data_IF_250264827346
#
_entry.id   IF_250264827346
#
_cell.length_a   1.000
_cell.length_b   1.000
_cell.length_c   1.000
_cell.angle_alpha   90.00
_cell.angle_beta   90.00
_cell.angle_gamma   90.00
#
_symmetry.space_group_name_H-M   'P 1'
#
loop_
_entity.id
_entity.type
_entity.pdbx_description
1 polymer ?
#
# COMPACT_ATOMS: atom_id res chain seq x y z
N UNK A 1 -28.90 25.17 -5.09
CA UNK A 1 -28.40 24.31 -5.53
C UNK A 1 -28.07 22.81 -4.89
N UNK A 2 -28.06 21.54 -5.26
CA UNK A 2 -28.33 20.08 -4.26
C UNK A 2 -26.65 20.07 -4.12
N UNK A 3 -26.16 20.00 -2.89
CA UNK A 3 -25.21 20.10 -2.31
C UNK A 3 -24.30 18.68 -3.01
N UNK A 4 -25.15 17.45 -3.24
CA UNK A 4 -24.88 16.49 -4.40
C UNK A 4 -24.28 17.03 -5.75
N UNK A 5 -25.06 17.69 -6.42
CA UNK A 5 -24.46 17.89 -7.82
C UNK A 5 -22.81 18.96 -7.50
N UNK A 6 -22.59 19.51 -7.03
CA UNK A 6 -21.10 20.25 -6.72
C UNK A 6 -20.02 18.93 -6.19
N UNK A 7 -20.44 18.19 -5.86
CA UNK A 7 -19.87 16.43 -5.00
C UNK A 7 -19.33 15.38 -6.42
N UNK A 8 -20.61 15.58 -7.18
CA UNK A 8 -20.57 14.38 -8.35
C UNK A 8 -19.37 15.32 -9.02
N UNK A 9 -19.77 16.41 -9.61
CA UNK A 9 -18.84 17.36 -10.20
C UNK A 9 -17.40 17.33 -9.74
N UNK A 10 -17.56 17.46 -8.78
CA UNK A 10 -15.23 17.26 -7.46
C UNK A 10 -15.08 16.31 -7.66
N UNK A 11 -15.97 15.01 -8.00
CA UNK A 11 -15.24 13.69 -7.47
C UNK A 11 -14.50 13.41 -9.18
N UNK A 12 -15.84 14.03 -10.34
CA UNK A 12 -15.82 13.81 -12.45
C UNK A 12 -14.06 14.53 -12.16
N UNK A 13 -13.78 15.16 -11.73
CA UNK A 13 -12.95 16.63 -11.73
C UNK A 13 -11.65 15.48 -11.38
N UNK A 14 -11.42 14.97 -9.77
CA UNK A 14 -10.47 14.15 -9.36
C UNK A 14 -10.20 12.96 -10.38
N UNK A 15 -11.51 12.11 -10.74
CA UNK A 15 -11.17 11.52 -11.73
C UNK A 15 -10.63 11.26 -12.94
N UNK A 16 -11.19 12.49 -13.71
CA UNK A 16 -10.80 12.29 -14.88
C UNK A 16 -9.20 13.44 -14.94
N UNK A 17 -9.51 14.56 -14.11
CA UNK A 17 -8.30 15.47 -14.58
C UNK A 17 -6.99 15.21 -13.57
N UNK A 18 -7.04 14.70 -12.48
CA UNK A 18 -6.27 14.45 -11.09
C UNK A 18 -6.07 13.15 -11.16
N UNK A 19 -7.07 12.31 -11.95
CA UNK A 19 -6.53 10.92 -12.29
C UNK A 19 -5.85 10.10 -10.90
N UNK A 20 -7.02 10.54 -9.76
CA UNK A 20 -7.40 9.77 -8.71
C UNK A 20 -7.59 8.36 -8.45
N UNK A 21 -6.95 7.52 -7.63
CA UNK A 21 -6.83 5.82 -7.48
C UNK A 21 -8.58 5.99 -7.20
N UNK A 22 -9.00 4.95 -7.34
CA UNK A 22 -10.47 4.40 -7.07
C UNK A 22 -10.49 4.34 -5.53
N UNK A 23 -9.44 4.22 -4.68
CA UNK A 23 -9.40 3.78 -3.09
C UNK A 23 -9.73 5.54 -2.49
N UNK A 24 -8.95 6.58 -3.66
CA UNK A 24 -8.84 8.07 -3.10
C UNK A 24 -10.23 8.74 -3.50
N UNK A 25 -10.75 8.10 -4.39
CA UNK A 25 -12.15 8.76 -4.60
C UNK A 25 -13.15 7.56 -4.05
N UNK A 26 -13.25 6.62 -3.65
CA UNK A 26 -14.21 6.24 -2.54
C UNK A 26 -14.46 6.40 -1.11
N UNK A 27 -12.71 7.13 -0.83
CA UNK A 27 -12.13 7.51 0.60
C UNK A 27 -13.41 9.23 0.42
N UNK A 28 -12.77 10.09 -0.70
CA UNK A 28 -13.61 11.30 -1.02
C UNK A 28 -15.20 11.08 -0.73
N UNK A 29 -15.59 10.37 -1.47
CA UNK A 29 -16.76 9.80 -1.56
C UNK A 29 -17.76 10.05 -0.22
N UNK A 30 -17.09 9.04 0.60
CA UNK A 30 -17.62 8.93 1.75
C UNK A 30 -17.11 9.89 3.26
N UNK A 31 -16.19 10.93 2.44
CA UNK A 31 -15.68 11.88 3.53
C UNK A 31 -16.95 13.23 2.99
N UNK A 32 -17.46 13.42 1.73
CA UNK A 32 -18.93 14.30 1.41
C UNK A 32 -19.70 13.91 1.75
N UNK A 33 -19.76 12.43 1.79
CA UNK A 33 -21.64 12.00 2.44
C UNK A 33 -21.38 12.47 3.62
N UNK A 34 -20.48 12.43 4.83
CA UNK A 34 -20.45 12.60 6.22
C UNK A 34 -20.66 14.38 6.05
N UNK A 35 -20.07 15.05 5.45
CA UNK A 35 -19.90 16.09 5.20
C UNK A 35 -21.13 16.50 4.72
N UNK A 36 -22.14 15.94 4.16
CA UNK A 36 -23.64 16.32 3.57
C UNK A 36 -24.54 16.43 4.87
N UNK A 37 -23.93 15.14 5.04
CA UNK A 37 -25.15 14.70 6.51
C UNK A 37 -25.09 16.07 7.77
N UNK A 38 -23.80 16.40 8.10
CA UNK A 38 -23.89 17.66 8.89
C UNK A 38 -24.37 18.95 7.98
N UNK A 39 -23.76 19.60 6.77
CA UNK A 39 -24.63 20.47 6.43
C UNK A 39 -26.07 20.35 6.68
N UNK A 40 -26.52 19.18 5.67
CA UNK A 40 -28.24 19.01 6.19
C UNK A 40 -28.48 19.30 8.20
N UNK A 41 -28.04 18.23 8.72
CA UNK A 41 -28.30 18.50 10.17
C UNK A 41 -28.09 20.06 10.80
N UNK A 42 -27.46 20.66 10.23
CA UNK A 42 -26.99 22.42 10.86
C UNK A 42 -27.81 23.11 9.81
N UNK A 43 -28.88 22.63 8.87
CA UNK A 43 -28.85 23.58 7.80
C UNK A 43 -28.42 24.52 7.13
N UNK A 44 -27.39 23.79 6.80
CA UNK A 44 -25.92 25.02 6.01
C UNK A 44 -25.96 24.90 4.43
N UNK A 45 -26.42 25.50 3.67
CA UNK A 45 -26.19 25.09 2.55
C UNK A 45 -24.24 25.33 1.78
N UNK A 46 -24.06 24.18 0.77
CA UNK A 46 -22.55 23.95 0.83
C UNK A 46 -21.97 25.68 -0.06
N UNK A 47 -22.51 26.25 -0.72
CA UNK A 47 -21.94 27.92 -0.81
C UNK A 47 -22.00 28.95 0.13
N UNK A 48 -22.70 29.04 1.39
CA UNK A 48 -23.07 29.39 2.79
C UNK A 48 -21.81 28.55 3.79
N UNK A 49 -21.30 27.48 3.48
CA UNK A 49 -19.99 27.45 4.18
C UNK A 49 -19.19 28.13 4.44
N UNK A 50 -18.74 29.19 5.90
CA UNK A 50 -18.05 30.20 6.08
C UNK A 50 -16.71 29.46 7.31
N UNK A 51 -15.57 30.26 7.93
CA UNK A 51 -15.17 29.97 8.68
C UNK A 51 -15.55 29.46 10.07
N UNK A 52 -16.60 29.97 10.55
CA UNK A 52 -17.39 29.76 11.78
C UNK A 52 -17.86 28.51 11.60
N UNK A 53 -18.70 27.87 10.57
CA UNK A 53 -19.25 26.44 10.41
C UNK A 53 -17.64 25.76 9.86
N UNK A 54 -16.85 25.80 9.69
CA UNK A 54 -15.18 25.09 9.54
C UNK A 54 -15.26 24.61 10.86
N UNK A 55 -14.49 25.78 11.69
CA UNK A 55 -14.57 25.69 13.25
C UNK A 55 -15.48 24.43 13.46
N UNK A 56 -17.13 24.74 13.68
CA UNK A 56 -17.80 24.30 14.43
C UNK A 56 -17.96 22.69 13.64
N UNK A 57 -17.38 22.64 12.32
CA UNK A 57 -17.30 21.03 11.72
C UNK A 57 -15.88 20.66 12.16
N UNK A 58 -15.25 21.24 12.55
CA UNK A 58 -13.89 20.65 13.00
C UNK A 58 -14.03 19.78 15.10
N UNK A 59 -15.40 20.75 15.48
CA UNK A 59 -15.42 20.15 16.95
C UNK A 59 -16.27 18.74 16.40
N UNK A 60 -17.44 19.12 15.65
CA UNK A 60 -18.18 17.87 15.28
C UNK A 60 -17.71 16.23 15.26
N UNK A 61 -16.45 16.87 14.28
CA UNK A 61 -15.59 15.62 13.89
C UNK A 61 -15.05 14.97 15.24
N UNK A 62 -14.24 15.91 16.29
CA UNK A 62 -14.07 15.47 17.23
C UNK A 62 -14.93 14.85 18.28
N UNK A 63 -16.15 15.37 18.25
CA UNK A 63 -16.94 15.09 19.16
C UNK A 63 -17.51 13.48 18.61
N UNK A 64 -17.63 13.09 17.05
CA UNK A 64 -17.46 11.90 16.76
C UNK A 64 -16.47 10.63 16.99
N UNK A 65 -15.75 10.96 17.73
CA UNK A 65 -14.50 10.07 18.54
C UNK A 65 -14.07 9.52 17.18
N UNK A 66 -13.61 9.90 15.99
CA UNK A 66 -12.83 9.70 15.07
C UNK A 66 -11.43 9.56 14.76
N UNK A 67 -10.96 8.36 14.55
CA UNK A 67 -9.46 8.57 15.24
C UNK A 67 -8.69 9.86 13.86
N UNK A 68 -7.83 10.33 14.49
CA UNK A 68 -7.08 11.62 14.27
C UNK A 68 -6.52 11.78 12.56
N UNK A 69 -6.50 10.22 11.77
CA UNK A 69 -5.79 10.64 10.46
C UNK A 69 -6.96 10.35 9.65
N UNK A 70 -8.35 9.96 9.97
CA UNK A 70 -9.56 9.54 9.63
C UNK A 70 -10.23 11.51 9.44
N UNK A 71 -9.89 11.94 10.88
CA UNK A 71 -10.41 13.47 10.43
C UNK A 71 -9.72 14.48 9.58
N UNK A 72 -8.22 14.26 9.88
CA UNK A 72 -7.06 14.84 8.89
C UNK A 72 -7.54 14.76 7.66
N UNK A 73 -8.24 13.19 7.28
CA UNK A 73 -8.49 12.87 5.93
C UNK A 73 -9.79 13.79 5.37
N UNK A 74 -10.72 13.75 6.21
CA UNK A 74 -12.12 14.58 5.90
C UNK A 74 -11.48 16.24 5.86
N UNK A 75 -10.51 16.98 6.41
CA UNK A 75 -10.09 17.64 6.74
C UNK A 75 -9.83 18.16 5.10
N UNK A 76 -8.31 17.39 4.56
CA UNK A 76 -8.03 17.49 3.28
C UNK A 76 -9.08 17.12 1.92
N UNK A 77 -10.04 16.27 2.04
CA UNK A 77 -11.30 16.15 1.30
C UNK A 77 -11.57 17.51 1.15
N UNK A 78 -12.21 18.19 1.97
CA UNK A 78 -12.83 19.45 2.33
C UNK A 78 -11.76 20.41 1.13
N UNK A 79 -10.76 20.79 2.11
CA UNK A 79 -9.91 21.71 1.12
C UNK A 79 -9.87 21.60 -0.21
N UNK A 80 -9.54 19.96 -0.38
CA UNK A 80 -9.72 19.85 -1.97
C UNK A 80 -10.83 20.49 -3.01
N UNK A 81 -11.96 20.34 -2.27
CA UNK A 81 -13.49 20.31 -2.42
C UNK A 81 -13.37 21.66 -2.78
N UNK A 82 -13.36 22.81 -1.80
CA UNK A 82 -14.09 24.16 -1.82
C UNK A 82 -12.02 24.77 -2.71
N UNK A 83 -11.14 24.32 -2.39
CA UNK A 83 -10.73 24.81 -3.57
C UNK A 83 -10.64 24.59 -5.48
N UNK A 84 -11.58 23.27 -5.28
CA UNK A 84 -12.16 23.09 -6.52
C UNK A 84 -13.07 24.30 -7.04
N UNK A 85 -13.98 24.34 -5.95
CA UNK A 85 -15.03 25.51 -5.90
C UNK A 85 -14.83 27.15 -6.35
N UNK A 86 -14.19 27.32 -5.49
CA UNK A 86 -12.98 28.77 -5.53
C UNK A 86 -12.88 28.98 -7.27
N UNK A 87 -12.35 27.58 -7.49
CA UNK A 87 -11.81 27.61 -9.07
C UNK A 87 -12.28 28.02 -10.26
N UNK A 88 -13.59 26.62 -10.05
CA UNK A 88 -14.67 26.59 -11.18
C UNK A 88 -15.65 27.01 -10.82
N UNK A 89 -16.17 27.35 -9.89
CA UNK A 89 -17.22 28.30 -9.23
C UNK A 89 -16.96 29.65 -8.98
N UNK A 90 -16.31 30.35 -8.42
CA UNK A 90 -15.74 31.11 -7.80
C UNK A 90 -16.26 31.40 -6.87
N UNK A 91 -16.58 29.91 -5.95
CA UNK A 91 -17.05 30.26 -4.93
C UNK A 91 -15.47 30.97 -3.52
N UNK A 92 -16.42 31.37 -2.57
CA UNK A 92 -15.80 31.19 -1.10
C UNK A 92 -14.83 30.04 -0.69
N UNK A 93 -14.02 30.37 -0.28
CA UNK A 93 -13.04 28.53 0.25
C UNK A 93 -12.84 29.01 1.68
N UNK A 94 -13.91 28.84 2.38
CA UNK A 94 -13.43 29.05 4.03
C UNK A 94 -12.58 27.53 4.36
N UNK A 95 -12.00 26.92 3.95
CA UNK A 95 -10.98 25.61 4.37
C UNK A 95 -9.42 26.36 3.97
N UNK A 96 -9.53 27.14 3.24
CA UNK A 96 -7.76 27.84 2.78
C UNK A 96 -6.96 27.86 4.67
N UNK A 97 -7.54 28.27 5.34
CA UNK A 97 -5.94 28.29 6.58
C UNK A 97 -6.94 26.65 7.30
N UNK A 98 -7.48 26.35 6.94
CA UNK A 98 -7.88 24.89 8.15
C UNK A 98 -6.49 24.03 7.97
N UNK A 99 -5.85 24.04 9.23
CA UNK A 99 -4.80 23.20 9.32
C UNK A 99 -4.96 21.92 9.84
N UNK A 100 -4.19 21.09 9.43
CA UNK A 100 -4.30 19.40 9.96
C UNK A 100 -3.66 19.33 11.27
N UNK A 101 -4.39 18.29 12.14
CA UNK A 101 -3.56 17.86 13.54
C UNK A 101 -2.72 17.53 13.45
N UNK A 102 -1.68 17.87 13.74
CA UNK A 102 -0.03 16.92 13.67
C UNK A 102 -0.43 15.98 14.42
N UNK A 103 -0.22 14.77 13.64
CA UNK A 103 -0.18 13.56 13.89
C UNK A 103 1.29 12.89 14.50
N UNK A 104 1.41 13.21 15.97
CA UNK A 104 2.68 12.54 16.35
C UNK A 104 3.46 11.39 15.37
N UNK A 105 4.05 12.00 14.96
CA UNK A 105 4.87 10.44 14.10
C UNK A 105 5.58 9.21 15.41
N UNK A 106 4.72 8.46 15.79
CA UNK A 106 4.95 6.92 16.27
C UNK A 106 5.93 6.73 14.75
N UNK A 107 6.96 6.74 14.61
CA UNK A 107 7.52 5.84 13.89
C UNK A 107 7.52 4.40 14.52
N UNK A 108 7.17 2.95 13.52
CA UNK A 108 7.03 1.81 13.97
C UNK A 108 8.50 2.03 14.10
N UNK A 109 9.20 1.36 14.77
CA UNK A 109 10.53 0.78 14.49
C UNK A 109 10.81 -0.63 13.65
N UNK A 110 11.59 -0.32 13.00
CA UNK A 110 11.45 -1.79 11.96
C UNK A 110 11.71 -2.66 12.94
N UNK A 111 11.19 -4.01 12.77
CA UNK A 111 10.97 -5.60 12.88
C UNK A 111 12.64 -5.67 12.83
N UNK A 112 12.93 -6.19 13.86
CA UNK A 112 14.56 -7.17 13.63
C UNK A 112 14.38 -8.30 13.10
N UNK A 113 15.75 -8.20 12.36
CA UNK A 113 15.63 -9.78 11.17
C UNK A 113 15.14 -10.78 11.61
N UNK A 114 15.55 -11.32 13.62
CA UNK A 114 14.62 -11.84 14.10
C UNK A 114 13.45 -12.15 14.38
N UNK A 115 12.47 -10.52 14.43
CA UNK A 115 11.14 -10.73 14.48
C UNK A 115 10.72 -11.23 13.61
N UNK A 116 11.14 -10.34 12.38
CA UNK A 116 10.67 -10.80 10.44
C UNK A 116 10.74 -12.55 10.13
N UNK A 117 11.95 -13.18 10.47
CA UNK A 117 12.04 -14.36 10.66
C UNK A 117 10.70 -15.38 11.31
N UNK A 118 10.50 -15.19 12.57
CA UNK A 118 9.06 -15.55 13.05
C UNK A 118 8.21 -15.13 13.01
N UNK A 119 7.56 -14.39 12.31
CA UNK A 119 6.58 -14.29 11.78
C UNK A 119 6.49 -14.83 10.22
N UNK A 120 7.37 -14.85 9.40
CA UNK A 120 7.42 -15.67 8.29
C UNK A 120 7.08 -17.20 8.84
N UNK A 121 8.00 -17.62 9.51
CA UNK A 121 7.91 -18.80 9.71
C UNK A 121 6.62 -19.31 10.88
N UNK A 122 6.04 -18.50 11.89
CA UNK A 122 4.49 -18.49 12.12
C UNK A 122 3.59 -18.17 11.26
N UNK A 123 3.59 -18.05 10.00
CA UNK A 123 2.73 -17.78 8.96
C UNK A 123 2.12 -19.71 8.18
N UNK A 124 3.52 -20.55 8.31
CA UNK A 124 3.06 -21.72 8.27
C UNK A 124 2.53 -22.57 9.64
N UNK A 125 1.30 -23.17 8.75
CA UNK A 125 0.69 -24.00 10.29
C UNK A 125 0.75 -25.67 9.51
N UNK A 126 1.26 -26.61 10.19
CA UNK A 126 1.15 -27.69 9.62
C UNK A 126 0.29 -29.13 9.51
N UNK A 127 -0.44 -28.22 9.91
CA UNK A 127 -2.26 -28.93 9.63
C UNK A 127 -2.80 -28.61 8.25
N UNK A 128 -2.13 -27.01 7.50
CA UNK A 128 -2.50 -26.51 6.57
C UNK A 128 -1.83 -26.14 5.62
N UNK A 129 -2.05 -26.98 4.52
CA UNK A 129 -1.08 -26.89 3.17
C UNK A 129 -1.01 -25.72 2.35
N UNK A 130 -2.24 -24.76 2.91
CA UNK A 130 -2.28 -23.46 2.54
C UNK A 130 -1.73 -22.54 2.62
N UNK A 131 -1.13 -22.40 4.28
CA UNK A 131 -0.15 -21.74 4.99
C UNK A 131 0.88 -21.62 4.21
N UNK A 132 1.55 -22.65 3.28
CA UNK A 132 2.40 -22.30 2.26
C UNK A 132 2.57 -20.74 1.63
N UNK A 133 0.95 -20.62 0.90
CA UNK A 133 0.85 -19.67 0.15
C UNK A 133 1.30 -18.51 1.45
N UNK A 134 0.62 -18.44 2.36
CA UNK A 134 1.08 -17.06 3.25
C UNK A 134 2.55 -16.79 3.47
N UNK A 135 3.45 -17.99 3.68
CA UNK A 135 4.75 -17.63 3.73
C UNK A 135 5.00 -16.99 2.72
N UNK A 136 4.87 -17.59 1.66
CA UNK A 136 5.30 -17.10 0.21
C UNK A 136 5.16 -15.35 0.18
N UNK A 137 3.82 -14.88 0.46
CA UNK A 137 3.12 -13.57 0.32
C UNK A 137 4.40 -12.77 1.59
N UNK A 138 4.41 -13.62 2.53
CA UNK A 138 5.48 -12.83 3.69
C UNK A 138 6.96 -12.96 3.50
N UNK A 139 7.18 -13.64 3.05
CA UNK A 139 8.76 -14.04 2.07
C UNK A 139 8.90 -12.58 0.89
N UNK A 140 7.77 -12.28 0.37
CA UNK A 140 7.48 -11.28 -1.16
C UNK A 140 7.48 -10.08 -0.57
N UNK A 141 6.65 -9.41 0.34
CA UNK A 141 6.58 -8.55 1.47
C UNK A 141 7.86 -8.06 1.81
N UNK A 142 8.60 -9.06 2.92
CA UNK A 142 9.94 -8.54 3.16
C UNK A 142 10.83 -8.59 2.32
N UNK A 143 11.07 -9.65 1.40
CA UNK A 143 12.36 -10.00 -0.03
C UNK A 143 12.12 -8.56 -1.00
N UNK A 144 11.00 -7.81 -1.01
CA UNK A 144 10.74 -7.36 -2.39
C UNK A 144 10.51 -5.80 -1.85
N UNK A 145 9.66 -5.36 -0.39
CA UNK A 145 9.76 -4.23 0.01
C UNK A 145 8.22 -3.65 -0.50
N UNK A 146 7.91 -4.61 -1.40
CA UNK A 146 6.71 -4.13 -2.18
C UNK A 146 5.38 -4.04 -1.19
N UNK A 147 4.42 -2.84 -1.48
CA UNK A 147 3.52 -3.11 -1.06
C UNK A 147 2.35 -4.11 -0.96
N UNK A 148 1.37 -4.02 -0.17
CA UNK A 148 0.45 -5.36 0.29
C UNK A 148 -0.43 -5.44 -1.50
N UNK A 149 -0.81 -4.28 -1.73
CA UNK A 149 -1.10 -4.40 -2.98
C UNK A 149 -1.01 -4.89 -4.40
N UNK A 150 0.79 -4.25 -4.38
CA UNK A 150 1.54 -4.56 -5.90
C UNK A 150 1.66 -6.89 -5.69
N UNK A 151 1.76 -6.73 -4.49
CA UNK A 151 2.10 -8.35 -4.25
C UNK A 151 0.63 -9.49 -4.37
N UNK A 152 -0.32 -8.45 -3.76
CA UNK A 152 -1.64 -9.20 -4.52
C UNK A 152 -2.17 -9.01 -5.35
N UNK A 153 -1.63 -8.39 -6.06
CA UNK A 153 -1.92 -8.17 -7.57
C UNK A 153 -1.16 -8.36 -8.80
N UNK A 154 0.09 -9.48 -8.52
CA UNK A 154 0.67 -9.98 -9.34
C UNK A 154 0.31 -11.22 -10.62
N UNK A 155 0.48 -11.25 -11.39
CA UNK A 155 0.37 -12.42 -12.27
C UNK A 155 1.33 -13.91 -12.44
N UNK A 156 1.45 -14.60 -12.68
CA UNK A 156 2.63 -15.74 -13.21
C UNK A 156 3.36 -15.02 -14.19
N UNK A 157 2.99 -14.26 -15.30
CA UNK A 157 3.95 -13.80 -15.82
C UNK A 157 5.06 -12.59 -15.30
N UNK A 158 4.23 -11.79 -14.02
CA UNK A 158 5.29 -11.06 -13.10
C UNK A 158 6.42 -11.33 -12.66
N UNK A 159 6.76 -12.68 -12.38
CA UNK A 159 8.01 -13.31 -12.00
C UNK A 159 8.54 -13.51 -13.35
N UNK A 160 9.55 -12.96 -13.69
CA UNK A 160 11.15 -13.24 -14.36
C UNK A 160 12.19 -13.63 -13.96
N UNK A 161 12.79 -14.60 -14.78
CA UNK A 161 14.17 -15.11 -14.63
C UNK A 161 15.14 -14.68 -15.18
N UNK A 162 15.60 -13.69 -15.18
CA UNK A 162 16.69 -13.16 -15.42
C UNK A 162 18.16 -13.60 -15.83
N UNK A 163 18.74 -13.93 -16.72
CA UNK A 163 19.94 -14.75 -17.00
C UNK A 163 20.86 -13.60 -17.20
N UNK A 164 21.70 -13.54 -16.37
CA UNK A 164 23.09 -13.18 -17.04
C UNK A 164 24.23 -14.52 -17.42
N UNK A 165 25.55 -14.24 -17.53
CA UNK A 165 26.59 -14.80 -18.04
C UNK A 165 26.85 -15.77 -16.79
N UNK A 166 26.94 -15.62 -15.95
CA UNK A 166 27.85 -16.29 -14.79
C UNK A 166 25.97 -16.89 -13.66
N UNK A 167 24.76 -16.18 -14.08
CA UNK A 167 23.73 -16.68 -13.01
C UNK A 167 22.81 -15.67 -13.48
N UNK A 168 21.37 -16.86 -12.98
CA UNK A 168 19.84 -16.60 -13.40
C UNK A 168 19.17 -15.99 -11.81
N UNK A 169 19.05 -15.18 -11.91
CA UNK A 169 18.17 -14.17 -10.78
C UNK A 169 16.65 -14.32 -10.96
N UNK A 170 16.19 -14.61 -10.16
CA UNK A 170 14.58 -14.10 -10.43
C UNK A 170 14.10 -12.92 -9.78
N UNK A 171 13.20 -12.26 -10.61
CA UNK A 171 12.70 -11.06 -10.50
C UNK A 171 11.31 -11.04 -10.15
N UNK A 172 10.87 -10.03 -9.77
CA UNK A 172 9.26 -9.62 -9.55
C UNK A 172 8.90 -8.47 -10.54
N UNK A 173 8.06 -8.40 -11.15
CA UNK A 173 7.54 -6.66 -11.97
C UNK A 173 6.59 -6.19 -11.20
N UNK A 174 6.90 -5.18 -10.47
CA UNK A 174 5.48 -4.26 -9.93
C UNK A 174 5.34 -3.46 -10.25
N UNK A 175 4.22 -3.19 -10.35
CA UNK A 175 3.02 -2.23 -10.98
C UNK A 175 2.78 -1.04 -9.49
N UNK A 176 3.48 0.37 -10.11
CA UNK A 176 2.83 1.02 -8.59
C UNK A 176 1.91 2.09 -9.36
N UNK A 177 1.43 3.79 -8.71
CA UNK A 177 0.96 4.03 -8.96
C UNK A 177 1.17 4.84 -9.84
N UNK A 178 0.02 4.85 -11.10
CA UNK A 178 0.05 5.55 -12.37
C UNK A 178 0.59 4.56 -12.94
N UNK A 179 0.57 3.46 -12.82
CA UNK A 179 1.04 2.59 -14.06
C UNK A 179 2.84 2.18 -14.59
N UNK A 180 3.59 2.85 -13.48
CA UNK A 180 5.05 2.82 -13.61
C UNK A 180 5.47 1.67 -13.02
N UNK A 181 6.09 0.64 -13.72
CA UNK A 181 6.60 -0.35 -13.55
C UNK A 181 8.23 -0.54 -12.67
N UNK A 182 8.42 -1.28 -11.90
CA UNK A 182 9.82 -1.87 -11.71
C UNK A 182 10.03 -3.18 -11.29
N UNK A 183 11.18 -3.34 -11.47
CA UNK A 183 11.83 -4.75 -11.29
C UNK A 183 12.65 -4.65 -10.21
N UNK A 184 12.08 -6.00 -8.94
CA UNK A 184 12.64 -6.27 -7.56
C UNK A 184 13.20 -7.49 -7.80
N UNK A 185 14.59 -7.55 -7.46
CA UNK A 185 15.26 -8.76 -7.44
C UNK A 185 14.44 -9.52 -6.05
N UNK A 186 14.26 -10.88 -6.46
CA UNK A 186 14.04 -12.13 -5.07
C UNK A 186 15.10 -12.63 -4.36
N UNK A 187 15.10 -12.95 -2.86
CA UNK A 187 16.05 -13.42 -2.44
C UNK A 187 15.74 -14.70 -1.86
N UNK A 188 16.69 -15.61 -1.96
CA UNK A 188 16.41 -17.38 -2.33
C UNK A 188 15.54 -17.77 -1.41
N UNK A 189 15.07 -17.61 -0.38
CA UNK A 189 14.37 -17.73 0.86
C UNK A 189 13.01 -17.71 0.22
N UNK A 190 12.91 -16.36 -0.77
CA UNK A 190 11.61 -16.13 -1.72
C UNK A 190 10.98 -16.99 -2.70
N UNK A 191 12.35 -17.25 -2.96
CA UNK A 191 12.07 -18.00 -4.12
C UNK A 191 11.80 -19.23 -3.98
N UNK A 192 12.56 -19.93 -3.17
CA UNK A 192 11.80 -21.01 -2.18
C UNK A 192 10.53 -21.31 -1.78
N UNK A 193 10.03 -20.39 -0.91
CA UNK A 193 9.03 -20.48 -0.81
C UNK A 193 7.92 -19.89 -1.74
N UNK A 194 8.19 -19.02 -2.62
CA UNK A 194 7.35 -19.34 -3.73
C UNK A 194 6.90 -20.10 -4.74
N UNK A 195 7.93 -21.20 -4.90
CA UNK A 195 8.05 -22.40 -5.57
C UNK A 195 7.33 -23.80 -4.68
N UNK A 196 7.60 -23.73 -3.30
CA UNK A 196 6.74 -24.46 -2.66
C UNK A 196 5.31 -24.27 -2.57
N UNK A 197 4.94 -22.86 -2.60
CA UNK A 197 3.46 -22.44 -3.28
C UNK A 197 3.12 -22.73 -4.68
N UNK A 198 3.64 -22.52 -5.64
CA UNK A 198 3.33 -22.90 -7.05
C UNK A 198 3.40 -24.11 -7.01
N UNK A 199 4.06 -25.09 -6.86
CA UNK A 199 4.10 -26.87 -6.99
C UNK A 199 3.01 -27.56 -5.75
N UNK A 200 3.00 -26.90 -4.54
CA UNK A 200 2.10 -27.74 -3.98
C UNK A 200 0.47 -27.54 -3.40
N UNK A 201 0.73 -26.02 -3.72
CA UNK A 201 -0.64 -25.21 -3.58
C UNK A 201 -1.28 -24.86 -4.55
N UNK A 202 -0.70 -24.12 -5.18
CA UNK A 202 -1.88 -23.14 -6.27
C UNK A 202 -2.52 -24.66 -7.36
N UNK A 203 -2.32 -25.51 -7.46
CA UNK A 203 -2.57 -26.49 -8.51
C UNK A 203 -4.06 -26.85 -7.87
N UNK A 204 -4.20 -27.05 -6.62
CA UNK A 204 -5.52 -27.40 -6.37
C UNK A 204 -6.39 -26.17 -5.81
N UNK A 205 -5.84 -25.14 -5.73
CA UNK A 205 -6.35 -23.71 -5.20
C UNK A 205 -7.50 -23.51 -6.74
N UNK A 206 -6.45 -23.23 -7.84
CA UNK A 206 -7.01 -23.26 -9.70
C UNK A 206 -8.11 -24.52 -9.77
N UNK A 207 -7.78 -25.47 -9.37
CA UNK A 207 -9.19 -26.50 -9.40
C UNK A 207 -10.44 -26.01 -8.92
N UNK A 208 -10.46 -25.96 -7.87
CA UNK A 208 -11.22 -24.83 -7.37
C UNK A 208 -12.06 -23.62 -7.91
N UNK A 209 -11.37 -23.12 -8.63
CA UNK A 209 -11.78 -21.88 -9.66
C UNK A 209 -12.96 -22.62 -10.67
N UNK A 210 -14.43 -21.88 -10.70
CA UNK A 210 -15.09 -22.29 -11.58
C UNK A 210 -14.80 -22.43 -13.03
N UNK A 211 -14.20 -21.08 -13.49
CA UNK A 211 -13.63 -20.67 -14.41
C UNK A 211 -12.40 -21.20 -15.33
N UNK A 212 -11.85 -22.37 -14.30
CA UNK A 212 -10.77 -23.76 -14.70
C UNK A 212 -9.33 -22.48 -15.20
N UNK A 213 -9.43 -21.20 -15.00
CA UNK A 213 -8.14 -20.64 -15.13
C UNK A 213 -7.65 -19.12 -14.55
N UNK A 214 -6.72 -19.17 -13.82
CA UNK A 214 -6.82 -17.55 -13.13
C UNK A 214 -5.00 -17.47 -13.49
N UNK A 215 -4.55 -16.22 -13.51
CA UNK A 215 -3.46 -15.67 -13.96
C UNK A 215 -2.57 -15.03 -12.87
N UNK A 216 -3.37 -14.98 -11.90
CA UNK A 216 -3.05 -14.65 -10.51
C UNK A 216 -2.25 -14.97 -10.45
N UNK A 217 -1.37 -14.80 -9.41
CA UNK A 217 -0.33 -15.63 -8.33
C UNK A 217 -0.59 -16.27 -7.44
N UNK A 218 -1.44 -15.31 -6.54
CA UNK A 218 -1.91 -15.47 -5.26
C UNK A 218 -3.64 -15.54 -4.86
N UNK A 219 -3.74 -17.20 -4.66
CA UNK A 219 -5.19 -17.43 -5.07
C UNK A 219 -5.26 -17.50 -3.86
N UNK A 220 -7.02 -17.12 -3.26
CA UNK A 220 -7.61 -17.41 -2.51
C UNK A 220 -8.36 -18.78 -1.84
N UNK A 221 -9.20 -19.14 -0.63
CA UNK A 221 -9.30 -20.55 -1.22
C UNK A 221 -10.23 -21.32 -1.81
N UNK A 222 -11.13 -20.25 -2.41
CA UNK A 222 -12.08 -20.26 -3.79
C UNK A 222 -11.53 -20.40 -5.15
N UNK A 223 -10.08 -20.21 -5.09
CA UNK A 223 -9.40 -20.13 -6.57
C UNK A 223 -8.81 -18.79 -6.77
N UNK A 224 -10.01 -17.95 -6.22
CA UNK A 224 -10.07 -16.42 -7.07
C UNK A 224 -8.47 -15.77 -6.98
N UNK A 225 -8.69 -14.55 -6.99
CA UNK A 225 -7.12 -13.86 -6.52
C UNK A 225 -7.18 -13.66 -4.81
N UNK A 226 -6.26 -13.28 -4.38
CA UNK A 226 -6.69 -12.94 -3.25
C UNK A 226 -6.72 -11.87 -2.72
N UNK A 227 -7.80 -10.59 -1.77
CA UNK A 227 -7.88 -9.93 -1.91
C UNK A 227 -6.46 -9.01 -0.69
N UNK A 228 -6.46 -7.77 -1.29
CA UNK A 228 -5.69 -7.04 -0.08
C UNK A 228 -5.91 -7.20 1.61
N UNK A 229 -7.33 -6.99 1.48
CA UNK A 229 -7.78 -7.18 3.13
C UNK A 229 -7.57 -8.64 3.48
N UNK A 230 -7.88 -9.87 2.86
CA UNK A 230 -7.18 -10.75 3.01
C UNK A 230 -5.71 -11.27 4.12
N UNK A 231 -4.58 -10.41 2.50
CA UNK A 231 -3.77 -10.49 2.77
C UNK A 231 -2.93 -10.04 4.04
N UNK A 232 -3.30 -8.48 4.32
CA UNK A 232 -3.39 -7.62 5.25
C UNK A 232 -3.67 -8.99 6.67
N UNK A 233 -4.59 -9.77 6.96
CA UNK A 233 -5.32 -10.38 7.93
C UNK A 233 -4.28 -11.36 7.60
N UNK A 234 -3.34 -12.20 6.98
CA UNK A 234 -2.40 -12.92 7.33
C UNK A 234 -1.40 -12.17 7.88
N UNK A 235 -0.57 -11.51 7.62
CA UNK A 235 0.05 -10.42 8.88
C UNK A 235 0.16 -10.17 9.55
N UNK A 236 -1.33 -9.91 9.90
CA UNK A 236 -1.84 -9.67 11.74
C UNK A 236 -1.90 -10.79 12.30
N UNK A 237 -2.93 -12.01 11.59
CA UNK A 237 -2.61 -13.53 11.96
C UNK A 237 -0.94 -14.24 12.49
N UNK A 238 -0.60 -14.03 11.79
CA UNK A 238 1.02 -14.21 11.97
C UNK A 238 1.92 -13.46 13.10
N UNK A 239 1.66 -12.12 13.42
CA UNK A 239 2.19 -11.45 14.58
C UNK A 239 1.34 -11.64 16.12
N UNK A 240 0.20 -11.83 15.33
CA UNK A 240 -0.40 -13.05 16.80
C UNK A 240 0.32 -13.91 17.74
N UNK A 241 0.36 -14.54 16.47
CA UNK A 241 1.13 -15.89 16.93
C UNK A 241 2.61 -15.96 17.53
N UNK A 242 3.41 -14.77 17.05
CA UNK A 242 4.34 -14.43 17.72
C UNK A 242 4.39 -13.48 19.47
N UNK A 243 3.21 -13.51 19.19
CA UNK A 243 3.08 -12.47 20.19
C UNK A 243 3.69 -10.78 20.05
N UNK A 244 3.53 -10.46 18.64
CA UNK A 244 4.04 -9.18 18.26
C UNK A 244 2.48 -8.68 17.82
N UNK A 245 1.44 -9.20 18.59
CA UNK A 245 0.14 -7.86 17.91
C UNK A 245 0.04 -6.82 18.22
N UNK A 246 0.91 -5.52 18.42
CA UNK A 246 0.87 -3.94 18.46
C UNK A 246 1.37 -3.76 17.17
N UNK A 247 1.03 -2.97 16.03
CA UNK A 247 1.28 -2.20 15.23
C UNK A 247 1.67 -2.96 14.15
N UNK A 248 1.49 -4.28 14.00
CA UNK A 248 2.42 -5.08 13.08
C UNK A 248 1.22 -5.08 11.63
N UNK A 249 1.89 -5.14 10.83
CA UNK A 249 1.35 -4.55 9.04
C UNK A 249 2.11 -4.35 8.07
N UNK A 250 1.39 -4.77 6.61
CA UNK A 250 2.56 -5.11 5.72
C UNK A 250 3.31 -3.67 5.59
N UNK A 251 3.08 -2.91 5.69
CA UNK A 251 3.88 -1.57 6.02
C UNK A 251 5.06 -1.46 6.67
N UNK A 252 5.11 -2.16 7.71
CA UNK A 252 6.41 -2.40 8.72
C UNK A 252 7.08 -3.57 7.81
N UNK A 253 6.60 -4.16 7.22
CA UNK A 253 7.54 -5.54 6.54
C UNK A 253 8.74 -4.37 5.83
N UNK A 254 7.70 -3.50 4.55
CA UNK A 254 8.51 -2.68 3.93
C UNK A 254 8.88 -1.72 4.31
N UNK A 255 8.77 -1.46 5.80
CA UNK A 255 9.80 -0.11 6.49
C UNK A 255 11.50 -1.24 6.93
N UNK A 256 11.38 -2.21 7.21
CA UNK A 256 12.16 -2.93 7.97
C UNK A 256 13.13 -3.94 6.74
N UNK A 257 12.56 -4.00 5.51
CA UNK A 257 13.24 -4.43 4.23
C UNK A 257 13.95 -2.60 4.20
N UNK A 258 13.63 -1.62 3.83
CA UNK A 258 14.12 -0.51 3.51
C UNK A 258 15.13 -0.12 4.82
N UNK A 259 14.99 -0.14 6.30
CA UNK A 259 15.82 -0.09 7.25
C UNK A 259 17.22 -1.03 7.12
N UNK A 260 17.12 -2.30 6.81
CA UNK A 260 17.42 -3.68 6.50
C UNK A 260 18.56 -3.57 5.63
N UNK A 261 18.42 -3.36 4.42
CA UNK A 261 19.06 -2.83 3.33
C UNK A 261 20.04 -1.80 3.85
N UNK A 262 20.11 -0.57 4.79
CA UNK A 262 20.59 0.70 4.65
C UNK A 262 21.18 -0.24 5.49
N UNK A 263 21.33 -0.75 7.00
CA UNK A 263 22.12 -1.45 7.95
C UNK A 263 23.15 -2.39 7.35
N UNK A 264 22.93 -3.05 6.18
CA UNK A 264 23.17 -3.68 5.51
C UNK A 264 24.44 -3.04 4.57
N UNK A 265 24.01 -2.07 4.55
CA UNK A 265 25.27 -1.06 3.40
C UNK A 265 24.91 -1.07 2.35
N UNK A 266 23.31 -1.41 1.60
CA UNK A 266 22.93 -0.63 0.29
C UNK A 266 22.82 0.42 0.91
N UNK A 267 23.39 1.24 -1.00
CA UNK A 267 22.94 2.31 -1.10
C UNK A 267 21.84 3.19 -1.35
N UNK A 268 21.16 4.49 -0.22
CA UNK A 268 20.37 4.72 -0.48
C UNK A 268 19.59 5.09 -1.85
N UNK A 269 20.25 4.84 -2.78
CA UNK A 269 19.87 5.32 -4.42
C UNK A 269 18.94 3.95 -4.81
N UNK A 270 19.92 2.88 -4.26
CA UNK A 270 19.23 1.01 -4.78
C UNK A 270 17.76 1.13 -4.24
N UNK A 271 17.84 1.84 -2.78
CA UNK A 271 16.82 1.27 -1.31
C UNK A 271 15.34 2.28 -1.98
N UNK A 272 16.13 3.58 -2.56
CA UNK A 272 14.80 4.07 -3.29
C UNK A 272 14.31 3.72 -4.66
N UNK A 273 15.28 2.99 -5.49
CA UNK A 273 14.82 2.26 -6.69
C UNK A 273 14.05 1.23 -6.59
N UNK A 274 14.45 0.27 -5.68
CA UNK A 274 13.56 -0.48 -5.17
C UNK A 274 12.35 -0.84 -4.79
N UNK A 275 12.22 0.48 -3.81
CA UNK A 275 11.04 1.25 -2.92
C UNK A 275 10.00 1.77 -4.30
N UNK A 276 10.37 2.23 -5.73
CA UNK A 276 9.68 2.63 -6.23
C UNK A 276 9.15 3.97 -5.93
N UNK A 277 10.13 5.06 -4.87
CA UNK A 277 9.18 6.35 -4.55
C UNK A 277 9.78 7.02 -5.72
N UNK A 278 8.45 8.27 -5.81
CA UNK A 278 8.51 9.32 -6.82
C UNK A 278 8.56 10.44 -6.92
N UNK A 279 9.08 10.94 -5.43
CA UNK A 279 9.19 11.90 -4.63
C UNK A 279 10.64 12.03 -3.84
N UNK A 280 11.62 12.39 -4.11
CA UNK A 280 12.13 13.36 -3.05
C UNK A 280 12.64 14.52 -3.62
N UNK A 281 12.28 15.89 -3.34
CA UNK A 281 12.25 16.82 -3.87
C UNK A 281 13.80 16.98 -4.87
N UNK A 282 13.50 17.61 -6.07
CA UNK A 282 14.61 17.54 -6.53
C UNK A 282 15.00 16.26 -7.76
N UNK A 283 14.44 16.67 -9.12
CA UNK A 283 15.06 16.39 -10.47
C UNK A 283 16.05 16.04 -10.94
N UNK A 284 16.93 16.13 -10.46
CA UNK A 284 18.59 16.83 -11.02
C UNK A 284 19.59 15.79 -10.95
N UNK A 285 19.57 14.39 -10.73
CA UNK A 285 20.49 13.54 -10.54
C UNK A 285 19.69 11.99 -11.14
N UNK A 286 19.29 11.91 -12.39
CA UNK A 286 19.12 10.44 -12.66
C UNK A 286 20.03 9.97 -13.40
N UNK A 287 21.08 9.69 -12.60
CA UNK A 287 22.29 8.87 -13.20
C UNK A 287 21.75 7.36 -13.25
N UNK A 288 21.60 6.36 -14.50
CA UNK A 288 20.90 4.84 -14.27
C UNK A 288 21.76 4.10 -13.63
N UNK A 289 21.23 3.75 -12.46
CA UNK A 289 21.65 2.51 -11.67
C UNK A 289 21.14 1.17 -12.20
N UNK A 290 22.00 0.62 -12.70
CA UNK A 290 21.96 -0.69 -13.82
C UNK A 290 21.22 -1.88 -13.06
N UNK A 291 20.49 -2.70 -13.64
CA UNK A 291 20.06 -3.95 -12.75
C UNK A 291 20.80 -4.91 -11.97
N UNK A 292 21.84 -4.94 -13.01
CA UNK A 292 23.64 -5.33 -12.25
C UNK A 292 23.98 -4.79 -10.80
N UNK A 293 23.77 -3.53 -10.70
CA UNK A 293 24.16 -2.59 -9.33
C UNK A 293 23.32 -2.75 -8.57
N UNK A 294 22.16 -3.02 -8.54
CA UNK A 294 20.66 -2.84 -7.72
C UNK A 294 20.96 -4.73 -7.12
N UNK A 295 21.10 -5.49 -8.17
CA UNK A 295 21.32 -6.99 -7.96
C UNK A 295 22.71 -7.26 -6.52
N UNK A 296 23.43 -6.75 -7.07
CA UNK A 296 24.86 -6.60 -6.35
C UNK A 296 24.76 -6.46 -5.15
N UNK A 297 24.16 -5.10 -5.34
CA UNK A 297 23.81 -4.04 -3.45
C UNK A 297 22.58 -5.01 -2.62
N UNK A 298 21.65 -5.23 -3.50
CA UNK A 298 20.44 -6.09 -2.72
C UNK A 298 21.54 -7.42 -2.11
N UNK A 299 22.51 -8.48 -2.93
CA UNK A 299 22.69 -9.87 -3.09
C UNK A 299 23.42 -9.71 -1.46
N UNK A 300 24.40 -8.64 -1.08
CA UNK A 300 25.27 -8.31 -0.37
C UNK A 300 24.31 -7.42 1.24
N UNK A 301 23.33 -6.75 1.13
CA UNK A 301 22.96 -6.08 2.17
C UNK A 301 21.39 -6.72 2.35
N UNK A 302 20.84 -7.25 1.73
CA UNK A 302 19.25 -8.11 1.84
C UNK A 302 19.91 -9.26 2.86
N UNK A 303 19.32 -9.30 4.33
CA UNK A 303 19.49 -10.67 5.02
C UNK A 303 19.19 -12.23 4.43
N UNK A 304 17.70 -11.70 3.87
CA UNK A 304 17.63 -13.13 3.19
C UNK A 304 17.62 -13.30 1.52
N UNK A 305 19.36 -12.47 1.32
CA UNK A 305 19.43 -12.83 -0.22
C UNK A 305 19.90 -14.08 -0.61
N UNK A 306 20.92 -14.35 -0.12
CA UNK A 306 21.72 -15.81 -0.53
C UNK A 306 21.57 -16.80 0.86
N UNK A 307 21.40 -17.86 0.77
CA UNK A 307 21.89 -18.94 1.33
C UNK A 307 22.46 -19.53 2.06
#
# INVERSE_FOLDING_TARGET
MNSHQFFDQFLNFQRIERGLSKNSLAAYTRDLERFSSYLIRENIEVLGFDETHAENFIVYLHAEKLALSTSNRILSTLRSFYAYLERDHGAYNPMKDVLSRKIPLRLPKALTISQVTQLIEASVLSADIVSLRNKAILELLYSSGARVSEVVGLNLTDVVEIKSEDSAIRTLKLRGKGGKERVVPMGSYSVKALDDYLVRVRPSLVAKNSKGKSEALFLNQRGSRISRQSAWQLVVDAAKRVGLDEGISPHVFRHSFATHLLDGGADIRVVQELLGHASVTTTQIYTLITIDKIRESYAMAHPRAVK
#
